data_IF_580124955438
#
_entry.id   IF_580124955438
#
_cell.length_a   1.000
_cell.length_b   1.000
_cell.length_c   1.000
_cell.angle_alpha   90.00
_cell.angle_beta   90.00
_cell.angle_gamma   90.00
#
_symmetry.space_group_name_H-M   'P 1'
#
loop_
_entity.id
_entity.type
_entity.pdbx_description
1 polymer ?
#
# COMPACT_ATOMS: atom_id res chain seq x y z
N UNK A 1 21.17 -34.03 18.36
CA UNK A 1 20.78 -32.87 19.12
C UNK A 1 20.10 -31.67 18.80
N UNK A 2 18.74 -31.44 18.82
CA UNK A 2 17.72 -30.67 18.44
C UNK A 2 18.37 -29.37 18.84
N UNK A 3 19.07 -28.54 17.84
CA UNK A 3 19.32 -27.17 18.35
C UNK A 3 17.92 -26.42 18.30
N UNK A 4 17.91 -25.85 19.20
CA UNK A 4 16.52 -24.73 19.80
C UNK A 4 17.03 -23.25 19.37
N UNK A 5 16.23 -23.04 17.82
CA UNK A 5 15.85 -21.68 17.41
C UNK A 5 15.53 -20.78 18.51
N UNK A 6 15.99 -20.00 19.16
CA UNK A 6 15.35 -18.62 19.78
C UNK A 6 14.79 -18.03 19.80
N UNK A 7 13.23 -17.62 20.43
CA UNK A 7 12.44 -16.86 20.57
C UNK A 7 12.89 -15.46 20.00
N UNK A 8 13.96 -14.80 19.42
CA UNK A 8 14.75 -13.63 19.51
C UNK A 8 14.02 -12.46 19.43
N UNK A 9 13.70 -11.89 20.61
CA UNK A 9 12.72 -10.40 19.84
C UNK A 9 11.04 -10.35 19.66
N UNK A 10 10.91 -11.55 19.77
CA UNK A 10 9.53 -11.09 19.66
C UNK A 10 8.90 -10.82 20.39
N UNK A 11 7.98 -9.48 20.13
CA UNK A 11 6.79 -8.32 20.78
C UNK A 11 5.93 -9.63 21.21
N UNK A 12 5.21 -9.17 22.68
CA UNK A 12 3.88 -9.93 23.18
C UNK A 12 2.95 -9.36 22.20
N UNK A 13 2.01 -9.87 21.90
CA UNK A 13 0.66 -9.75 20.49
C UNK A 13 0.13 -8.30 21.14
N UNK A 14 -0.44 -7.37 20.47
CA UNK A 14 -1.15 -6.54 20.54
C UNK A 14 -2.34 -6.75 20.81
N UNK A 15 -3.15 -6.61 22.10
CA UNK A 15 -4.73 -6.21 22.42
C UNK A 15 -5.80 -6.23 21.64
N UNK A 16 -5.45 -6.11 20.45
CA UNK A 16 -6.63 -5.01 19.52
C UNK A 16 -6.77 -6.10 17.86
N UNK A 17 -5.83 -6.88 18.13
CA UNK A 17 -5.60 -8.23 17.30
C UNK A 17 -6.67 -9.68 17.28
N UNK A 18 -6.43 -10.59 15.92
CA UNK A 18 -7.30 -11.68 16.62
C UNK A 18 -5.71 -11.94 16.49
N UNK A 19 -5.86 -12.96 17.55
CA UNK A 19 -4.34 -13.63 17.69
C UNK A 19 -3.66 -14.20 16.85
N UNK A 20 -4.11 -14.91 15.54
CA UNK A 20 -3.90 -15.33 14.38
C UNK A 20 -3.12 -14.38 13.75
N UNK A 21 -3.89 -13.04 13.48
CA UNK A 21 -3.37 -11.89 12.69
C UNK A 21 -1.85 -11.63 13.30
N UNK A 22 -2.17 -11.18 14.46
CA UNK A 22 -0.97 -10.39 15.30
C UNK A 22 -0.16 -11.53 15.51
N UNK A 23 -0.20 -13.18 15.65
CA UNK A 23 1.23 -13.76 15.60
C UNK A 23 1.27 -13.90 13.80
N UNK A 24 0.84 -13.20 12.72
CA UNK A 24 1.39 -13.38 11.68
C UNK A 24 2.16 -11.79 11.39
N UNK A 25 1.26 -11.22 12.09
CA UNK A 25 2.05 -9.73 11.86
C UNK A 25 3.54 -9.70 12.52
N UNK A 26 3.69 -10.00 13.26
CA UNK A 26 4.85 -10.02 14.37
C UNK A 26 6.02 -11.19 14.01
N UNK A 27 5.69 -12.23 13.22
CA UNK A 27 6.42 -13.16 12.43
C UNK A 27 7.07 -12.56 11.04
N UNK A 28 6.11 -11.74 10.11
CA UNK A 28 6.49 -10.68 9.29
C UNK A 28 7.72 -10.05 9.45
N UNK A 29 7.01 -8.99 10.33
CA UNK A 29 7.86 -8.21 11.44
C UNK A 29 9.48 -8.57 11.40
N UNK A 30 9.38 -9.78 12.22
CA UNK A 30 10.84 -10.50 12.48
C UNK A 30 11.24 -10.79 11.09
N UNK A 31 10.86 -11.21 9.84
CA UNK A 31 11.65 -11.36 9.11
C UNK A 31 11.80 -10.40 8.13
N UNK A 32 11.34 -9.43 8.09
CA UNK A 32 11.63 -7.86 7.07
C UNK A 32 12.67 -7.16 8.18
N UNK A 33 12.75 -6.74 9.28
CA UNK A 33 13.47 -6.50 10.04
C UNK A 33 14.78 -6.86 10.08
N UNK A 34 15.10 -8.17 9.56
CA UNK A 34 16.30 -9.44 9.89
C UNK A 34 16.68 -9.72 10.96
N UNK A 35 15.51 -9.92 12.01
CA UNK A 35 16.12 -10.66 12.77
C UNK A 35 15.98 -12.11 13.17
N UNK A 36 15.35 -12.70 11.62
CA UNK A 36 15.23 -13.91 11.02
C UNK A 36 16.35 -13.91 9.69
N UNK A 37 17.26 -14.24 9.56
CA UNK A 37 18.27 -13.90 8.44
C UNK A 37 17.24 -15.14 7.29
N UNK A 38 17.51 -15.03 6.00
CA UNK A 38 17.12 -15.66 5.22
C UNK A 38 18.03 -16.92 5.07
N UNK A 39 17.09 -18.38 5.02
CA UNK A 39 17.07 -19.46 5.60
C UNK A 39 17.60 -20.07 6.76
N UNK A 40 17.26 -18.66 7.47
CA UNK A 40 16.77 -19.06 9.02
C UNK A 40 16.04 -20.09 9.34
N UNK A 41 16.14 -21.02 10.37
CA UNK A 41 15.33 -21.45 10.79
C UNK A 41 13.94 -20.69 11.82
N UNK A 42 13.02 -20.60 11.38
CA UNK A 42 12.11 -19.74 12.78
C UNK A 42 12.16 -20.94 13.83
N UNK A 43 11.47 -20.49 15.19
CA UNK A 43 11.27 -21.14 16.19
C UNK A 43 10.09 -22.01 15.98
N UNK A 44 10.45 -23.47 16.86
CA UNK A 44 9.11 -24.55 16.52
C UNK A 44 7.67 -24.24 16.98
N UNK A 45 7.05 -24.78 16.56
CA UNK A 45 5.52 -24.72 16.33
C UNK A 45 5.04 -24.18 18.16
N UNK A 46 5.97 -25.36 18.77
CA UNK A 46 5.50 -25.44 20.28
C UNK A 46 5.93 -24.52 21.12
N UNK A 47 6.82 -23.48 21.16
CA UNK A 47 7.30 -22.43 21.51
C UNK A 47 6.37 -21.41 21.29
N UNK A 48 6.51 -21.25 20.03
CA UNK A 48 5.73 -20.29 19.43
C UNK A 48 4.31 -20.18 19.78
N UNK A 49 3.75 -21.14 19.94
CA UNK A 49 2.13 -21.73 20.86
C UNK A 49 2.03 -20.98 22.19
N UNK A 50 3.52 -21.08 22.57
CA UNK A 50 3.27 -20.77 24.33
C UNK A 50 3.57 -19.29 24.25
N UNK A 51 4.31 -18.91 23.58
CA UNK A 51 4.38 -17.56 23.44
C UNK A 51 3.09 -16.49 22.82
N UNK A 52 2.97 -16.76 21.62
CA UNK A 52 1.70 -16.36 21.61
C UNK A 52 0.04 -16.20 22.28
N UNK A 53 0.28 -17.66 23.20
CA UNK A 53 -1.08 -17.64 24.08
C UNK A 53 -1.70 -18.42 22.95
N UNK A 54 -1.69 -19.09 21.51
CA UNK A 54 -2.48 -19.72 20.65
C UNK A 54 -2.35 -20.91 20.55
N UNK A 55 -3.42 -22.03 20.23
CA UNK A 55 -3.22 -23.24 19.67
C UNK A 55 -2.25 -23.77 18.66
N UNK A 56 -1.41 -24.74 18.50
CA UNK A 56 -0.80 -25.09 17.62
C UNK A 56 -1.58 -24.84 16.32
N UNK A 57 -2.52 -25.59 16.02
CA UNK A 57 -3.61 -25.33 14.90
C UNK A 57 -3.03 -24.08 14.33
N UNK A 58 -3.62 -23.11 15.22
CA UNK A 58 -3.70 -21.81 14.50
C UNK A 58 -1.94 -21.32 14.27
N UNK A 59 -1.02 -21.85 15.00
CA UNK A 59 0.55 -21.49 14.35
C UNK A 59 0.74 -22.33 12.84
N UNK A 60 0.33 -23.22 13.10
CA UNK A 60 0.16 -23.86 11.54
C UNK A 60 -0.51 -23.40 9.97
N UNK A 61 -1.80 -22.85 10.58
CA UNK A 61 -2.04 -22.38 9.41
C UNK A 61 -1.86 -21.38 9.28
N UNK A 62 -1.42 -20.40 10.33
CA UNK A 62 -0.51 -18.69 10.20
C UNK A 62 0.55 -19.32 9.33
N UNK A 63 1.41 -20.32 9.80
CA UNK A 63 2.92 -20.57 8.90
C UNK A 63 2.06 -20.85 7.52
N UNK A 64 1.62 -21.44 7.59
CA UNK A 64 0.99 -21.86 5.80
C UNK A 64 0.50 -20.61 5.14
N UNK A 65 -0.27 -19.51 5.54
CA UNK A 65 -0.23 -18.45 5.09
C UNK A 65 0.67 -17.60 5.06
N UNK A 66 1.79 -17.63 6.00
CA UNK A 66 2.97 -17.01 5.49
C UNK A 66 4.06 -17.49 4.61
N UNK A 67 3.77 -18.80 4.02
CA UNK A 67 4.39 -19.55 3.15
C UNK A 67 3.69 -19.32 2.04
N UNK A 68 2.50 -18.92 1.85
CA UNK A 68 1.64 -18.13 0.73
C UNK A 68 2.05 -17.07 -0.18
N UNK A 69 2.01 -15.89 1.06
CA UNK A 69 2.77 -14.57 0.71
C UNK A 69 4.33 -14.43 0.66
N UNK A 70 5.26 -16.19 0.55
CA UNK A 70 6.47 -15.98 0.15
C UNK A 70 7.16 -15.55 1.51
N UNK A 71 6.96 -15.93 2.27
CA UNK A 71 7.90 -15.04 3.64
C UNK A 71 8.87 -16.35 4.13
N UNK A 72 8.12 -17.45 3.96
CA UNK A 72 8.90 -18.59 4.32
C UNK A 72 8.53 -19.80 3.73
N UNK A 73 9.33 -20.71 4.09
CA UNK A 73 9.35 -22.00 3.50
C UNK A 73 9.23 -23.47 4.36
N UNK A 74 8.32 -24.43 4.45
CA UNK A 74 7.85 -25.31 5.55
C UNK A 74 8.55 -26.60 4.66
N UNK A 75 9.54 -26.98 5.24
CA UNK A 75 10.40 -27.90 4.84
C UNK A 75 10.76 -29.15 5.84
N UNK A 76 10.64 -30.53 5.32
CA UNK A 76 10.71 -31.72 6.39
C UNK A 76 11.58 -31.85 6.76
N UNK A 77 12.02 -32.30 8.27
CA UNK A 77 13.19 -32.27 8.95
C UNK A 77 13.76 -31.18 9.33
N UNK A 78 13.75 -29.33 8.37
CA UNK A 78 14.23 -28.58 8.40
C UNK A 78 13.83 -27.42 9.16
N UNK A 79 12.51 -27.75 9.08
CA UNK A 79 11.74 -27.17 10.02
C UNK A 79 10.95 -25.95 9.04
N UNK A 80 10.42 -25.02 9.56
CA UNK A 80 10.11 -23.44 8.85
C UNK A 80 11.41 -22.53 8.32
N UNK A 81 12.03 -22.23 7.49
CA UNK A 81 12.58 -20.90 6.95
C UNK A 81 12.33 -19.93 6.13
N UNK A 82 13.40 -18.88 6.65
CA UNK A 82 13.06 -17.75 6.02
C UNK A 82 13.32 -17.50 4.78
N UNK A 83 12.62 -17.54 3.70
CA UNK A 83 12.93 -17.12 2.25
C UNK A 83 13.34 -15.87 2.11
N UNK A 84 14.16 -15.89 0.49
CA UNK A 84 14.72 -14.31 0.22
C UNK A 84 13.45 -13.54 0.07
N UNK A 85 13.92 -11.76 0.29
CA UNK A 85 13.00 -10.73 -0.40
C UNK A 85 12.58 -10.94 -1.83
N UNK A 86 13.37 -11.74 -2.41
CA UNK A 86 12.93 -11.66 -4.69
C UNK A 86 12.04 -12.60 -4.20
N UNK A 87 11.52 -13.59 -3.42
CA UNK A 87 10.41 -14.14 -3.55
C UNK A 87 8.80 -14.32 -2.48
N UNK A 88 9.25 -12.87 -1.55
CA UNK A 88 8.15 -12.41 -1.31
C UNK A 88 6.39 -11.51 -2.15
N UNK A 89 5.73 -11.69 -1.73
CA UNK A 89 4.60 -11.41 -2.28
C UNK A 89 4.59 -9.91 -1.75
N UNK A 90 5.49 -8.70 -2.38
CA UNK A 90 5.17 -7.70 -1.91
C UNK A 90 3.92 -6.98 -2.34
N UNK A 91 2.86 -7.38 -2.88
CA UNK A 91 1.45 -6.83 -2.83
C UNK A 91 0.12 -7.45 -2.25
N UNK A 92 1.20 -8.28 -1.43
CA UNK A 92 0.08 -8.83 -0.15
C UNK A 92 -0.07 -7.72 1.24
N UNK A 93 -1.09 -7.11 1.12
CA UNK A 93 -1.57 -6.08 2.52
C UNK A 93 -0.42 -6.44 3.61
N UNK A 94 0.13 -7.44 4.01
CA UNK A 94 0.74 -7.65 5.56
C UNK A 94 2.35 -7.36 5.11
N UNK A 95 2.64 -8.31 4.14
CA UNK A 95 3.88 -8.12 3.66
C UNK A 95 4.16 -6.79 3.00
N UNK A 96 3.90 -5.98 2.33
CA UNK A 96 3.61 -4.48 1.91
C UNK A 96 3.60 -3.80 3.06
N UNK A 97 3.05 -3.11 4.27
CA UNK A 97 3.05 -3.18 5.14
C UNK A 97 3.75 -3.01 5.56
N UNK A 98 4.37 -4.08 6.45
CA UNK A 98 5.93 -4.51 7.22
C UNK A 98 6.80 -3.69 6.83
N UNK A 99 6.91 -4.17 5.39
CA UNK A 99 8.08 -3.40 4.39
C UNK A 99 7.72 -1.92 4.53
N UNK A 100 6.81 -1.25 4.33
CA UNK A 100 6.48 0.29 4.25
C UNK A 100 7.25 0.93 5.85
N UNK A 101 6.74 -0.19 6.92
CA UNK A 101 7.09 0.66 8.28
C UNK A 101 8.77 0.35 8.81
N UNK A 102 9.14 -0.60 7.81
CA UNK A 102 10.95 -0.42 8.16
C UNK A 102 11.51 -0.06 7.25
N UNK A 103 10.96 0.78 6.27
CA UNK A 103 11.69 1.72 5.28
C UNK A 103 11.53 3.13 5.96
N UNK A 104 13.11 3.42 6.78
CA UNK A 104 12.58 4.52 6.99
C UNK A 104 13.75 6.09 6.23
N UNK A 105 13.84 5.95 5.16
CA UNK A 105 14.33 6.55 3.95
C UNK A 105 13.19 6.82 3.04
N UNK A 106 12.19 6.27 2.93
CA UNK A 106 10.87 6.27 2.28
C UNK A 106 11.14 5.24 0.41
N UNK A 107 12.51 4.40 0.19
CA UNK A 107 12.69 4.05 -0.88
C UNK A 107 10.97 3.32 -1.40
N UNK A 108 10.53 2.78 -0.37
CA UNK A 108 9.73 1.31 -0.63
C UNK A 108 8.09 2.76 -1.34
N UNK A 109 8.20 3.66 -0.85
CA UNK A 109 7.14 4.71 -1.12
C UNK A 109 7.51 5.62 -1.98
N UNK A 110 8.29 5.80 -2.55
CA UNK A 110 8.64 6.46 -3.56
C UNK A 110 8.94 5.68 -5.14
N UNK A 111 9.05 3.69 -4.71
CA UNK A 111 8.40 2.89 -6.08
C UNK A 111 7.25 3.08 -5.94
N UNK A 112 6.53 3.00 -4.54
CA UNK A 112 5.33 3.22 -4.87
C UNK A 112 4.27 4.22 -5.89
N UNK A 113 4.93 5.30 -5.07
CA UNK A 113 4.42 6.48 -5.96
C UNK A 113 4.88 6.35 -7.64
N UNK A 114 6.13 5.91 -8.21
CA UNK A 114 6.67 5.84 -9.55
C UNK A 114 5.30 5.05 -9.91
N UNK A 115 5.20 3.97 -9.72
CA UNK A 115 4.20 3.06 -9.86
C UNK A 115 2.66 3.75 -10.00
N UNK A 116 2.03 4.11 -8.88
CA UNK A 116 0.84 5.06 -8.95
C UNK A 116 1.12 6.31 -9.99
N UNK A 117 1.79 6.41 -10.10
CA UNK A 117 2.03 7.46 -11.37
C UNK A 117 1.63 6.90 -12.46
N UNK A 118 2.40 5.95 -13.00
CA UNK A 118 2.18 5.45 -14.15
C UNK A 118 0.74 4.79 -14.41
N UNK A 119 0.21 4.01 -13.46
CA UNK A 119 -1.07 2.91 -13.73
C UNK A 119 -2.55 3.92 -13.79
N UNK A 120 -2.11 5.28 -12.60
CA UNK A 120 -3.05 6.31 -12.60
C UNK A 120 -3.21 7.27 -14.04
N UNK A 121 -2.42 7.39 -14.33
CA UNK A 121 -1.69 8.52 -15.50
C UNK A 121 -2.28 7.74 -16.47
N UNK A 122 -1.79 6.04 -16.84
CA UNK A 122 -2.50 5.25 -17.89
C UNK A 122 -4.12 5.08 -17.86
N UNK A 123 -4.62 4.96 -16.81
CA UNK A 123 -6.25 5.16 -16.59
C UNK A 123 -6.78 6.18 -16.88
N UNK A 124 -6.35 7.76 -16.37
CA UNK A 124 -6.40 9.09 -16.73
C UNK A 124 -6.85 9.47 -18.37
N UNK A 125 -5.53 8.35 -19.00
CA UNK A 125 -6.12 8.38 -20.37
C UNK A 125 -6.97 7.52 -20.75
N UNK A 126 -6.66 6.41 -20.59
CA UNK A 126 -8.13 5.48 -21.33
C UNK A 126 -9.80 6.38 -20.13
N UNK A 127 -9.94 6.65 -19.66
CA UNK A 127 -11.25 7.35 -19.48
C UNK A 127 -11.20 8.36 -20.16
N UNK A 128 -10.17 9.11 -20.66
CA UNK A 128 -10.33 10.51 -21.56
C UNK A 128 -11.07 9.94 -23.34
N UNK A 129 -10.89 8.22 -23.04
CA UNK A 129 -10.96 8.02 -24.56
C UNK A 129 -12.54 7.41 -24.51
N UNK A 130 -12.77 6.74 -23.64
CA UNK A 130 -14.29 5.89 -23.05
C UNK A 130 -15.08 6.64 -22.63
N UNK A 131 -14.87 8.21 -21.58
CA UNK A 131 -15.81 8.21 -20.66
C UNK A 131 -17.28 8.81 -21.08
N UNK A 132 -18.52 8.44 -20.70
CA UNK A 132 -19.62 9.30 -21.41
C UNK A 132 -20.18 10.18 -20.49
N UNK A 133 -21.25 10.66 -20.82
CA UNK A 133 -21.47 12.66 -20.42
C UNK A 133 -22.11 12.50 -18.52
N UNK A 134 -22.50 11.26 -18.12
CA UNK A 134 -22.75 11.05 -17.40
C UNK A 134 -21.76 10.41 -16.17
N UNK A 135 -20.76 10.44 -16.75
CA UNK A 135 -19.37 9.81 -15.95
C UNK A 135 -18.79 11.02 -16.37
N UNK A 136 -18.68 11.96 -16.86
CA UNK A 136 -18.12 13.40 -16.92
C UNK A 136 -18.84 14.13 -15.88
N UNK A 137 -19.90 14.20 -15.77
CA UNK A 137 -21.10 14.97 -14.54
C UNK A 137 -20.73 14.27 -13.13
N UNK A 138 -20.53 12.96 -12.78
CA UNK A 138 -20.01 12.42 -11.89
C UNK A 138 -18.49 12.82 -11.12
N UNK A 139 -17.53 12.61 -12.06
CA UNK A 139 -16.00 13.51 -12.50
C UNK A 139 -16.79 14.51 -11.74
N UNK A 140 -16.82 15.89 -12.12
CA UNK A 140 -17.41 16.93 -12.03
C UNK A 140 -17.61 17.39 -10.69
N UNK A 141 -19.10 16.74 -10.35
CA UNK A 141 -19.32 16.62 -8.82
C UNK A 141 -18.26 15.99 -7.69
N UNK A 142 -17.38 15.21 -7.96
CA UNK A 142 -16.52 14.30 -6.84
C UNK A 142 -15.31 15.81 -7.27
N UNK A 143 -15.04 16.45 -7.89
CA UNK A 143 -14.36 17.88 -8.01
C UNK A 143 -14.72 18.45 -6.97
N UNK A 144 -15.98 19.27 -7.34
CA UNK A 144 -16.85 19.96 -6.28
C UNK A 144 -16.79 19.78 -4.83
N UNK A 145 -17.16 18.41 -4.31
CA UNK A 145 -17.20 17.61 -3.08
C UNK A 145 -15.40 18.06 -2.66
N UNK A 146 -14.51 17.94 -3.27
CA UNK A 146 -13.03 18.10 -3.24
C UNK A 146 -13.33 19.52 -2.74
N UNK A 147 -13.27 20.51 -3.67
CA UNK A 147 -13.67 22.15 -3.24
C UNK A 147 -14.12 22.15 -1.70
N UNK A 148 -15.60 21.74 -1.69
CA UNK A 148 -16.33 21.85 -0.47
C UNK A 148 -16.14 21.41 0.58
N UNK A 149 -14.90 20.38 0.65
CA UNK A 149 -13.97 19.79 1.65
C UNK A 149 -12.79 20.50 1.72
N UNK A 150 -12.21 21.61 1.33
CA UNK A 150 -10.94 21.94 1.29
C UNK A 150 -10.55 22.50 2.68
N UNK A 151 -11.31 22.92 3.26
CA UNK A 151 -11.24 23.39 5.06
C UNK A 151 -10.79 22.64 5.91
N UNK A 152 -11.28 21.13 5.53
CA UNK A 152 -11.25 20.18 6.54
C UNK A 152 -10.42 18.93 6.10
N UNK A 153 -9.00 18.90 6.46
CA UNK A 153 -8.16 17.70 6.04
C UNK A 153 -8.55 16.62 5.50
N UNK A 154 -8.83 16.02 6.56
CA UNK A 154 -9.74 14.62 6.48
C UNK A 154 -10.73 14.36 5.51
N UNK A 155 -11.96 15.46 5.47
CA UNK A 155 -12.37 15.40 4.46
C UNK A 155 -12.02 15.55 3.03
N UNK A 156 -11.30 16.58 2.73
CA UNK A 156 -10.49 16.75 1.56
C UNK A 156 -9.57 15.21 0.98
N UNK A 157 -9.31 14.74 1.70
CA UNK A 157 -8.49 13.67 1.71
C UNK A 157 -9.27 12.25 1.29
N UNK A 158 -10.29 12.18 1.82
CA UNK A 158 -11.01 11.32 1.15
C UNK A 158 -12.07 11.15 -0.24
N UNK A 159 -12.33 12.57 0.08
CA UNK A 159 -13.08 13.33 -1.26
C UNK A 159 -11.56 13.14 -2.46
N UNK A 160 -10.39 13.66 -2.32
CA UNK A 160 -9.17 12.95 -3.08
C UNK A 160 -9.19 11.89 -3.50
N UNK A 161 -9.18 10.65 -2.54
CA UNK A 161 -9.20 9.66 -2.96
C UNK A 161 -10.36 8.81 -4.04
N UNK A 162 -11.77 9.68 -3.61
CA UNK A 162 -12.88 9.27 -4.14
C UNK A 162 -12.62 9.42 -5.64
N UNK A 163 -12.32 10.98 -5.96
CA UNK A 163 -11.58 11.10 -7.41
C UNK A 163 -10.86 10.13 -8.23
N UNK A 164 -9.67 9.95 -7.52
CA UNK A 164 -8.76 9.12 -7.69
C UNK A 164 -9.78 7.77 -8.43
N UNK A 165 -9.96 7.30 -7.37
CA UNK A 165 -11.27 5.87 -7.70
C UNK A 165 -12.20 6.14 -8.86
N UNK A 166 -12.64 7.44 -9.26
CA UNK A 166 -13.65 7.43 -10.32
C UNK A 166 -12.55 7.28 -11.33
N UNK A 167 -12.10 8.42 -11.98
CA UNK A 167 -10.46 7.98 -12.85
C UNK A 167 -10.53 6.89 -13.21
N UNK A 168 -10.19 6.14 -12.03
CA UNK A 168 -9.69 4.30 -12.18
C UNK A 168 -10.54 3.77 -12.40
N UNK A 169 -12.19 3.73 -12.32
CA UNK A 169 -13.40 3.06 -12.52
C UNK A 169 -13.61 3.21 -14.01
N UNK A 170 -14.04 4.83 -14.37
CA UNK A 170 -14.05 5.35 -15.72
C UNK A 170 -12.88 4.60 -16.96
N UNK A 171 -11.65 4.41 -16.46
CA UNK A 171 -10.83 3.57 -17.49
C UNK A 171 -11.43 2.47 -17.87
N UNK A 172 -12.44 1.86 -17.20
CA UNK A 172 -12.63 0.34 -17.52
C UNK A 172 -11.51 -0.69 -17.17
N UNK A 173 -10.69 -0.25 -17.00
CA UNK A 173 -9.04 -1.39 -16.34
C UNK A 173 -8.74 -1.63 -15.42
N UNK A 174 -9.51 -2.86 -15.53
CA UNK A 174 -9.86 -3.36 -13.91
C UNK A 174 -8.38 -4.16 -13.40
N UNK A 175 -7.43 -3.99 -13.89
CA UNK A 175 -6.19 -4.97 -13.05
C UNK A 175 -5.23 -3.87 -12.89
N UNK A 176 -5.11 -2.94 -13.42
CA UNK A 176 -4.49 -1.42 -13.56
C UNK A 176 -5.05 -0.65 -11.70
N UNK A 177 -6.85 -0.77 -11.83
CA UNK A 177 -7.52 0.18 -10.84
C UNK A 177 -6.83 -1.20 -9.75
N UNK A 178 -7.17 -2.34 -9.68
CA UNK A 178 -6.96 -3.40 -8.41
C UNK A 178 -5.49 -3.26 -7.75
N UNK A 179 -4.44 -3.24 -8.79
CA UNK A 179 -3.30 -2.81 -8.21
C UNK A 179 -2.80 -1.57 -7.48
N UNK A 180 -3.13 -0.61 -8.33
CA UNK A 180 -3.36 1.15 -7.66
C UNK A 180 -3.97 1.10 -6.51
N UNK A 181 -5.62 0.39 -6.39
CA UNK A 181 -6.17 0.35 -4.91
C UNK A 181 -5.55 0.11 -3.89
N UNK A 182 -4.82 -1.51 -4.18
CA UNK A 182 -4.16 -2.37 -3.35
C UNK A 182 -2.52 -1.43 -2.80
N UNK A 183 -2.09 -0.78 -3.79
CA UNK A 183 -0.93 0.07 -3.34
C UNK A 183 -0.95 1.30 -2.38
N UNK A 184 -2.36 2.21 -3.20
CA UNK A 184 -2.49 3.53 -2.31
C UNK A 184 -3.25 3.23 -0.81
N UNK A 185 -3.90 2.38 -0.26
CA UNK A 185 -4.54 1.63 0.76
C UNK A 185 -3.71 1.40 1.41
N UNK A 186 -2.33 0.95 1.27
CA UNK A 186 -1.61 0.40 2.27
C UNK A 186 -0.81 1.89 2.62
N UNK A 187 -0.47 2.57 1.55
CA UNK A 187 0.39 3.50 1.65
C UNK A 187 -0.19 4.67 2.93
N UNK A 188 -1.34 5.05 2.55
CA UNK A 188 -2.61 5.88 3.23
C UNK A 188 -2.43 5.69 4.95
N UNK A 189 -2.01 4.25 5.10
CA UNK A 189 -2.24 4.30 6.99
C UNK A 189 -0.70 5.00 7.69
N UNK A 190 0.20 5.12 6.71
CA UNK A 190 1.51 5.88 7.14
C UNK A 190 1.25 7.09 7.23
N UNK A 191 2.03 7.56 8.41
CA UNK A 191 1.72 9.54 8.43
C UNK A 191 2.75 9.67 7.65
N UNK A 192 4.13 9.20 7.14
CA UNK A 192 5.04 9.46 6.45
C UNK A 192 4.51 10.02 5.07
N UNK A 193 3.68 8.85 5.05
CA UNK A 193 2.74 9.12 3.13
C UNK A 193 2.01 10.03 2.77
N UNK A 194 1.04 10.47 4.03
CA UNK A 194 0.05 11.53 4.09
C UNK A 194 0.66 12.96 4.85
N UNK A 195 1.78 12.93 5.28
CA UNK A 195 2.31 14.38 4.92
C UNK A 195 1.96 15.42 6.17
N UNK A 196 2.17 16.56 6.27
CA UNK A 196 2.00 17.44 7.36
C UNK A 196 0.44 18.11 6.17
N UNK A 197 -0.28 18.78 7.29
CA UNK A 197 -1.38 19.65 6.38
C UNK A 197 -0.33 20.87 6.07
N UNK A 198 -0.36 21.06 5.00
CA UNK A 198 -0.05 22.70 4.41
C UNK A 198 -0.68 23.67 3.78
N UNK A 199 -1.03 25.11 4.39
CA UNK A 199 -2.54 26.07 3.96
C UNK A 199 -2.65 26.04 2.77
N UNK A 200 -1.95 25.93 1.75
CA UNK A 200 -2.11 26.37 0.17
C UNK A 200 -2.37 24.79 -0.55
N UNK A 201 -2.01 23.73 0.11
CA UNK A 201 -1.82 21.85 -0.54
C UNK A 201 -3.41 21.81 -1.12
N UNK A 202 -4.42 22.41 -0.44
CA UNK A 202 -5.55 21.99 -0.90
C UNK A 202 -5.98 22.71 -2.29
N UNK A 203 -5.65 24.07 -2.55
CA UNK A 203 -5.65 24.86 -3.60
C UNK A 203 -5.26 24.30 -4.77
N UNK A 204 -3.67 24.28 -4.77
CA UNK A 204 -2.99 23.75 -5.64
C UNK A 204 -3.67 22.56 -5.85
N UNK A 205 -3.92 21.47 -5.33
CA UNK A 205 -3.85 19.69 -5.46
C UNK A 205 -5.72 20.06 -6.35
N UNK A 206 -6.72 21.17 -5.85
CA UNK A 206 -7.28 21.29 -6.52
C UNK A 206 -7.42 21.52 -8.53
N UNK A 207 -6.64 22.75 -8.31
CA UNK A 207 -5.86 23.28 -9.46
C UNK A 207 -5.65 21.88 -10.59
N UNK A 208 -4.95 21.30 -9.97
CA UNK A 208 -3.94 19.96 -10.34
C UNK A 208 -5.46 18.93 -10.88
N UNK A 209 -6.36 18.75 -10.27
CA UNK A 209 -7.19 17.95 -10.41
C UNK A 209 -8.74 18.69 -11.23
N UNK A 210 -8.40 20.12 -11.49
CA UNK A 210 -9.24 20.43 -12.51
C UNK A 210 -8.49 20.43 -13.81
N UNK A 211 -7.11 20.43 -13.82
CA UNK A 211 -6.47 20.12 -15.22
C UNK A 211 -6.95 18.72 -15.52
N UNK A 212 -6.98 17.46 -14.66
CA UNK A 212 -7.14 16.09 -14.92
C UNK A 212 -8.15 15.89 -15.39
N UNK A 213 -9.46 16.64 -15.05
CA UNK A 213 -10.97 16.60 -15.27
C UNK A 213 -11.11 17.19 -16.57
N UNK A 214 -10.19 18.41 -16.89
CA UNK A 214 -10.35 19.37 -18.07
C UNK A 214 -9.85 18.53 -19.09
N UNK A 215 -9.30 17.77 -19.35
CA UNK A 215 -8.38 16.92 -20.12
C UNK A 215 -9.01 15.51 -20.38
N UNK A 216 -9.11 15.20 -19.69
CA UNK A 216 -10.55 13.76 -19.46
C UNK A 216 -11.94 14.54 -20.32
N UNK A 217 -12.17 15.17 -19.88
CA UNK A 217 -13.89 16.41 -20.71
C UNK A 217 -13.26 16.67 -21.81
N UNK A 218 -12.30 16.99 -22.84
CA UNK A 218 -11.80 17.63 -23.41
C UNK A 218 -11.57 16.15 -24.54
N UNK A 219 -11.54 14.56 -24.22
CA UNK A 219 -11.10 12.97 -24.47
C UNK A 219 -9.61 13.70 -25.10
N UNK A 220 -9.01 14.54 -24.29
CA UNK A 220 -7.37 14.58 -24.84
C UNK A 220 -6.53 13.52 -23.51
N UNK A 221 -6.48 12.17 -23.96
CA UNK A 221 -5.78 11.30 -23.86
C UNK A 221 -4.16 11.30 -23.10
N UNK A 222 -3.40 11.77 -23.91
CA UNK A 222 -2.25 11.57 -23.50
C UNK A 222 -2.23 12.96 -22.81
N UNK A 223 -3.34 14.42 -22.51
CA UNK A 223 -2.49 15.47 -21.47
C UNK A 223 -3.47 15.10 -20.26
N UNK A 224 -4.46 13.94 -20.19
CA UNK A 224 -4.97 13.46 -18.80
C UNK A 224 -4.13 12.54 -18.02
N UNK A 225 -3.37 11.70 -19.07
CA UNK A 225 -2.51 10.84 -18.33
C UNK A 225 -0.95 11.87 -17.81
N UNK A 226 -0.41 12.32 -18.78
CA UNK A 226 0.38 13.31 -17.82
C UNK A 226 0.17 14.41 -17.22
N UNK A 227 -1.14 14.51 -17.03
CA UNK A 227 -1.91 15.77 -15.96
C UNK A 227 -2.02 14.83 -14.50
N UNK A 228 -2.34 13.22 -14.78
CA UNK A 228 -2.42 12.77 -13.58
C UNK A 228 -1.19 12.22 -13.13
N UNK A 229 -0.08 12.01 -13.95
CA UNK A 229 1.50 11.38 -13.75
C UNK A 229 1.78 12.83 -12.68
N UNK A 230 2.08 13.94 -13.42
CA UNK A 230 2.79 15.16 -12.66
C UNK A 230 2.02 15.23 -11.23
N UNK A 231 0.61 15.09 -11.13
CA UNK A 231 -0.15 15.48 -9.78
C UNK A 231 0.49 14.32 -8.73
N UNK A 232 0.32 12.82 -9.19
CA UNK A 232 1.22 12.13 -8.27
C UNK A 232 2.25 12.62 -7.65
N UNK A 233 3.02 12.64 -8.57
CA UNK A 233 4.64 12.75 -8.55
C UNK A 233 4.91 14.19 -7.50
N UNK A 234 4.11 15.29 -7.99
CA UNK A 234 4.51 16.63 -7.58
C UNK A 234 3.90 16.53 -6.03
N UNK A 235 2.37 15.63 -5.70
CA UNK A 235 2.36 15.43 -4.13
C UNK A 235 2.53 14.77 -3.61
N UNK A 236 3.89 14.08 -3.92
CA UNK A 236 4.42 13.38 -2.90
C UNK A 236 6.02 14.02 -2.75
N UNK A 237 6.43 14.35 -4.10
CA UNK A 237 7.79 15.74 -3.51
C UNK A 237 7.31 16.81 -2.23
N UNK A 238 5.75 17.10 -2.53
CA UNK A 238 5.67 18.21 -1.29
C UNK A 238 5.43 17.77 -0.18
N UNK A 239 5.32 16.18 0.07
CA UNK A 239 5.45 15.76 1.17
C UNK A 239 6.55 14.89 1.77
N UNK A 240 7.11 14.21 1.02
CA UNK A 240 8.26 13.90 1.40
C UNK A 240 9.82 14.72 1.54
N UNK A 241 9.53 15.86 0.92
CA UNK A 241 10.50 16.97 0.56
C UNK A 241 12.22 16.86 -0.02
N UNK A 242 11.95 15.52 -0.82
CA UNK A 242 12.87 15.01 -1.57
C UNK A 242 12.38 14.89 -3.41
N UNK A 243 13.11 14.47 -4.33
CA UNK A 243 12.84 14.24 -5.99
C UNK A 243 13.07 13.17 -6.07
N UNK A 244 12.58 12.70 -6.74
CA UNK A 244 12.36 11.44 -7.11
C UNK A 244 13.35 10.97 -8.23
N UNK A 245 14.05 10.15 -7.84
CA UNK A 245 15.19 9.77 -8.62
C UNK A 245 14.83 8.92 -9.64
#
# INVERSE_FOLDING_TARGET
>A
MSSTTPLRGLSAPEDHLRPADAFMHEIADSIVSGRYAVGEALPPEAPLGLHFRVSRTIIRESMKRLQEKGLVAIQQGRGTLVRPRSEWNVLDPLVLSVIIAHDEENHTLDELTLIRASLEGLMAGQAADATTAAEHAELAAALERMKDAAAEYSRFRDADADFHRLVMKQSGNLLASNIADTLYSRARHFARFEGTPDANAADYTLEQHRAIYDAIAAGDGPRAHEAMRVHILDAWRRRSGHDLV
#
